data_IF_873667118934
#
_entry.id   IF_873667118934
#
_cell.length_a   1.000
_cell.length_b   1.000
_cell.length_c   1.000
_cell.angle_alpha   90.00
_cell.angle_beta   90.00
_cell.angle_gamma   90.00
#
_symmetry.space_group_name_H-M   'P 1'
#
loop_
_entity.id
_entity.type
_entity.pdbx_description
1 polymer ?
#
# COMPACT_ATOMS: atom_id res chain seq x y z
N UNK A 1 -0.96 8.89 -1.19
CA UNK A 1 -0.56 7.98 -2.48
C UNK A 1 -1.22 6.73 -1.76
N UNK A 2 -2.02 5.76 -3.16
CA UNK A 2 -2.74 4.27 -2.54
C UNK A 2 -1.96 3.33 -2.50
N UNK A 3 -2.02 1.97 -1.99
CA UNK A 3 -1.45 1.10 -1.80
C UNK A 3 -2.80 -0.54 -1.70
N UNK A 4 -2.66 -1.08 -2.70
CA UNK A 4 -3.45 -2.21 -3.20
C UNK A 4 -2.54 -3.51 -3.09
N UNK A 5 -3.29 -4.57 -2.91
CA UNK A 5 -3.06 -5.94 -3.57
C UNK A 5 -2.50 -6.47 -4.68
N UNK A 6 -1.23 -7.07 -5.35
CA UNK A 6 -0.79 -6.85 -6.43
C UNK A 6 -1.10 -8.54 -7.11
N UNK A 7 -2.22 -9.15 -6.09
CA UNK A 7 -2.68 -10.81 -6.27
C UNK A 7 -3.72 -10.24 -7.23
N UNK A 8 -3.60 -11.41 -8.59
CA UNK A 8 -4.75 -10.74 -9.83
C UNK A 8 -6.03 -11.29 -9.40
N UNK A 9 -6.52 -11.83 -8.18
CA UNK A 9 -8.03 -11.93 -8.08
C UNK A 9 -8.44 -10.57 -7.10
N UNK A 10 -7.28 -9.92 -6.81
CA UNK A 10 -7.84 -8.63 -6.17
C UNK A 10 -7.53 -7.38 -6.73
N UNK A 11 -6.72 -7.59 -8.15
CA UNK A 11 -5.78 -6.23 -8.87
C UNK A 11 -7.01 -5.34 -9.11
N UNK A 12 -8.26 -5.73 -9.08
CA UNK A 12 -9.54 -5.14 -8.69
C UNK A 12 -9.88 -3.53 -8.59
N UNK A 13 -9.17 -3.59 -6.79
CA UNK A 13 -9.23 -2.76 -6.01
C UNK A 13 -7.97 -1.57 -6.28
N UNK A 14 -7.23 -2.26 -7.67
CA UNK A 14 -5.84 -1.09 -7.47
C UNK A 14 -6.77 -0.50 -8.71
N UNK A 15 -7.43 -0.60 -10.04
CA UNK A 15 -8.56 0.16 -10.80
C UNK A 15 -8.50 1.20 -10.52
N UNK A 16 -9.67 1.86 -9.50
CA UNK A 16 -9.75 2.77 -8.89
C UNK A 16 -8.67 4.10 -7.91
N UNK A 17 -7.50 3.29 -7.91
CA UNK A 17 -6.47 4.63 -7.81
C UNK A 17 -6.02 5.33 -8.95
N UNK A 18 -5.82 4.45 -10.06
CA UNK A 18 -5.50 5.00 -11.58
C UNK A 18 -6.50 6.56 -11.47
N UNK A 19 -7.86 6.00 -11.46
CA UNK A 19 -8.87 7.56 -11.69
C UNK A 19 -8.35 8.90 -11.05
N UNK A 20 -7.61 8.56 -9.65
CA UNK A 20 -7.52 9.46 -8.51
C UNK A 20 -6.34 10.00 -8.88
N UNK A 21 -5.06 9.43 -9.87
CA UNK A 21 -4.15 9.91 -10.28
C UNK A 21 -2.91 10.03 -9.49
N UNK A 22 -3.32 8.81 -8.53
CA UNK A 22 -2.44 8.61 -7.50
C UNK A 22 -1.20 7.65 -7.87
N UNK A 23 0.05 7.57 -7.39
CA UNK A 23 0.77 6.49 -7.39
C UNK A 23 0.49 5.41 -6.58
N UNK A 24 -0.05 4.24 -6.97
CA UNK A 24 -0.25 3.02 -6.25
C UNK A 24 0.86 1.78 -6.10
N UNK A 25 0.97 1.82 -5.45
CA UNK A 25 1.92 0.82 -4.59
C UNK A 25 1.15 -0.49 -4.22
N UNK A 26 2.18 -1.97 -4.77
CA UNK A 26 1.66 -3.40 -4.60
C UNK A 26 2.04 -3.72 -3.41
N UNK A 27 1.26 -4.32 -2.60
CA UNK A 27 1.49 -5.46 -1.38
C UNK A 27 1.16 -6.35 -1.99
N UNK A 28 2.11 -7.33 -0.98
CA UNK A 28 1.03 -9.03 -1.29
C UNK A 28 0.07 -9.17 0.31
N UNK A 29 -0.65 -10.09 0.24
CA UNK A 29 -1.80 -9.91 1.37
C UNK A 29 -1.21 -9.80 2.79
N UNK A 30 0.10 -10.47 3.33
CA UNK A 30 0.66 -10.21 4.35
C UNK A 30 1.68 -9.33 4.55
N UNK A 31 2.70 -9.03 2.91
CA UNK A 31 3.57 -8.59 3.73
C UNK A 31 3.99 -7.35 2.81
N UNK A 32 4.55 -6.79 2.56
CA UNK A 32 5.39 -5.05 1.67
C UNK A 32 6.36 -5.51 1.07
N UNK A 33 6.40 -5.49 -0.33
CA UNK A 33 7.59 -6.55 -0.66
C UNK A 33 9.01 -5.31 -0.82
N UNK A 34 9.78 -5.65 -0.75
CA UNK A 34 11.21 -4.47 -0.52
C UNK A 34 11.00 -3.41 -1.87
N UNK A 35 10.96 -3.55 -2.55
CA UNK A 35 10.56 -2.26 -3.12
C UNK A 35 9.89 -1.20 -2.84
N UNK A 36 8.52 -1.81 -2.67
CA UNK A 36 7.78 -0.74 -2.09
C UNK A 36 7.94 -0.35 -1.04
N UNK A 37 8.53 -1.33 0.33
CA UNK A 37 8.76 -0.15 1.67
C UNK A 37 10.10 0.36 1.32
N UNK A 38 11.07 0.01 0.18
CA UNK A 38 12.06 0.96 -0.44
C UNK A 38 11.73 2.66 -0.72
N UNK A 39 10.98 2.66 -1.10
CA UNK A 39 10.39 3.38 -2.25
C UNK A 39 9.77 4.50 -1.16
N UNK A 40 8.88 3.72 -0.14
CA UNK A 40 7.46 4.53 1.07
C UNK A 40 8.84 5.06 2.08
N UNK A 41 10.13 4.51 2.49
CA UNK A 41 11.52 5.23 2.82
C UNK A 41 12.05 6.21 2.43
N UNK A 42 12.30 6.07 1.04
CA UNK A 42 12.98 7.40 0.28
C UNK A 42 12.17 8.34 0.18
N UNK A 43 10.98 8.15 0.36
CA UNK A 43 9.74 9.63 -0.01
C UNK A 43 9.30 9.86 1.33
N UNK A 44 10.26 10.59 1.67
CA UNK A 44 10.27 11.57 3.38
C UNK A 44 8.79 12.65 3.30
N UNK A 45 8.31 13.19 2.59
CA UNK A 45 7.35 13.64 2.42
C UNK A 45 5.89 13.17 2.11
N UNK A 46 6.00 11.68 2.50
CA UNK A 46 4.33 11.41 2.39
C UNK A 46 4.00 10.66 3.60
N UNK A 47 3.05 11.29 4.35
CA UNK A 47 2.08 11.90 5.84
C UNK A 47 1.15 10.86 5.64
N UNK A 48 0.17 10.28 4.45
CA UNK A 48 -0.65 9.78 4.23
C UNK A 48 -0.51 8.49 3.10
N UNK A 49 -1.19 7.49 3.25
CA UNK A 49 -1.52 6.31 2.24
C UNK A 49 -2.77 5.64 2.58
N UNK A 50 -3.44 5.67 1.52
CA UNK A 50 -5.00 4.88 1.61
C UNK A 50 -4.71 3.33 0.99
N UNK A 51 -5.15 2.77 1.91
CA UNK A 51 -5.52 1.14 1.59
C UNK A 51 -6.87 1.15 0.94
N UNK A 52 -6.45 0.22 -0.12
CA UNK A 52 -7.60 -0.17 -1.30
C UNK A 52 -7.74 -1.54 -1.20
N UNK A 53 -8.55 -1.99 -0.29
CA UNK A 53 -8.97 -3.69 -0.38
C UNK A 53 -9.26 -3.73 0.52
N UNK A 54 -9.95 -5.07 1.00
CA UNK A 54 -10.59 -5.43 2.60
C UNK A 54 -9.51 -6.15 3.05
N UNK A 55 -9.81 -6.82 4.56
CA UNK A 55 -8.79 -8.29 5.04
C UNK A 55 -8.37 -9.30 4.22
N UNK A 56 -8.95 -9.69 3.63
CA UNK A 56 -8.42 -10.54 2.78
C UNK A 56 -7.35 -10.42 1.64
N UNK A 57 -7.65 -9.00 1.18
CA UNK A 57 -6.38 -8.31 -0.22
C UNK A 57 -5.07 -7.70 0.41
N UNK A 58 -5.62 -7.06 1.98
CA UNK A 58 -4.27 -6.65 2.62
C UNK A 58 -4.80 -7.39 3.92
N UNK A 59 -3.47 -7.82 4.54
CA UNK A 59 -4.10 -8.27 6.11
C UNK A 59 -3.13 -6.83 7.22
N UNK A 60 -4.04 -7.36 8.73
CA UNK A 60 -3.49 -6.08 9.46
C UNK A 60 -1.84 -6.06 9.32
N UNK A 61 -1.22 -7.33 9.28
CA UNK A 61 0.22 -7.18 9.36
C UNK A 61 0.80 -5.80 8.58
N UNK A 62 0.42 -6.45 6.93
CA UNK A 62 0.81 -5.19 6.24
C UNK A 62 0.38 -3.42 6.48
N UNK A 63 -1.03 -3.38 7.55
CA UNK A 63 -1.50 -2.16 7.73
C UNK A 63 -0.70 -1.70 8.86
N UNK A 64 -0.16 -2.38 10.03
CA UNK A 64 0.80 -1.99 10.95
C UNK A 64 2.15 -2.10 10.53
N UNK A 65 2.78 -2.39 9.74
CA UNK A 65 4.04 -2.37 8.89
C UNK A 65 4.04 -0.90 8.24
N UNK A 66 2.60 -0.42 6.92
CA UNK A 66 2.82 1.15 7.47
C UNK A 66 2.67 2.57 8.24
N UNK A 67 1.72 1.62 9.12
CA UNK A 67 1.76 2.74 10.42
C UNK A 67 3.03 2.99 10.97
N UNK A 68 4.07 1.67 10.90
CA UNK A 68 5.34 1.95 11.57
C UNK A 68 6.48 2.42 10.51
N UNK A 69 6.11 2.73 9.48
CA UNK A 69 7.28 3.56 8.41
C UNK A 69 6.71 5.06 8.74
N UNK A 70 5.23 5.14 8.66
CA UNK A 70 4.14 6.24 8.33
C UNK A 70 4.55 7.52 9.65
N UNK A 71 3.87 6.47 10.64
CA UNK A 71 3.96 7.33 12.22
C UNK A 71 5.61 7.71 12.62
N UNK A 72 6.22 6.96 12.10
CA UNK A 72 7.63 7.75 12.40
C UNK A 72 8.36 8.84 12.39
N UNK A 73 7.06 9.99 11.43
CA UNK A 73 7.57 11.14 10.98
C UNK A 73 6.36 12.11 11.11
#
# INVERSE_FOLDING_TARGET
MSIASGIQANMVDALPGGTLGQLILLSETDALPGATTTWLVGNEETEHAYVLGGDGALSATVVETLEGILGGR
#
